data_IF_598061842864
#
_entry.id   IF_598061842864
#
_cell.length_a   1.000
_cell.length_b   1.000
_cell.length_c   1.000
_cell.angle_alpha   90.00
_cell.angle_beta   90.00
_cell.angle_gamma   90.00
#
_symmetry.space_group_name_H-M   'P 1'
#
loop_
_entity.id
_entity.type
_entity.pdbx_description
1 polymer ?
#
# COMPACT_ATOMS: atom_id res chain seq x y z
N UNK A 1 1.76 -26.06 11.96
CA UNK A 1 2.62 -25.16 11.33
C UNK A 1 3.69 -24.54 11.76
N UNK A 2 4.97 -24.65 11.59
CA UNK A 2 5.96 -23.94 12.12
C UNK A 2 6.22 -23.12 11.64
N UNK A 3 7.25 -21.87 12.65
CA UNK A 3 6.48 -20.46 12.63
C UNK A 3 7.37 -20.46 11.51
N UNK A 4 8.32 -20.90 10.99
CA UNK A 4 9.26 -20.79 9.55
C UNK A 4 8.27 -20.81 8.58
N UNK A 5 7.08 -21.72 8.47
CA UNK A 5 5.89 -21.42 7.10
C UNK A 5 5.47 -20.76 7.33
N UNK A 6 4.97 -19.83 8.54
CA UNK A 6 4.56 -18.76 8.50
C UNK A 6 5.04 -17.40 7.63
N UNK A 7 6.60 -17.25 8.07
CA UNK A 7 7.28 -16.44 7.66
C UNK A 7 7.65 -16.62 6.09
N UNK A 8 7.94 -17.50 5.83
CA UNK A 8 7.94 -17.72 4.33
C UNK A 8 7.19 -17.74 3.63
N UNK A 9 6.04 -17.76 4.24
CA UNK A 9 4.76 -17.60 3.28
C UNK A 9 4.01 -16.01 4.00
N UNK A 10 4.92 -15.83 4.39
CA UNK A 10 4.41 -14.17 4.37
C UNK A 10 5.51 -12.96 3.32
N UNK A 11 6.73 -13.41 3.35
CA UNK A 11 7.72 -12.97 2.83
C UNK A 11 7.05 -13.34 0.88
N UNK A 12 6.73 -13.99 0.83
CA UNK A 12 6.61 -14.80 -0.90
C UNK A 12 5.16 -13.95 -1.11
N UNK A 13 4.08 -13.92 -0.04
CA UNK A 13 2.81 -13.06 -0.44
C UNK A 13 3.29 -11.29 -0.51
N UNK A 14 4.37 -11.22 0.23
CA UNK A 14 4.40 -9.68 0.53
C UNK A 14 5.36 -9.16 -0.66
N UNK A 15 6.27 -10.18 -1.51
CA UNK A 15 6.80 -9.74 -2.63
C UNK A 15 6.16 -9.45 -3.63
N UNK A 16 5.20 -10.67 -3.76
CA UNK A 16 3.95 -10.59 -5.15
C UNK A 16 3.45 -9.30 -4.89
N UNK A 17 2.69 -8.97 -4.19
CA UNK A 17 1.37 -8.36 -3.81
C UNK A 17 2.62 -7.12 -3.93
N UNK A 18 3.80 -6.52 -3.41
CA UNK A 18 4.34 -5.01 -3.57
C UNK A 18 4.30 -5.01 -5.00
N UNK A 19 5.23 -6.20 -5.86
CA UNK A 19 5.55 -5.77 -7.08
C UNK A 19 4.60 -5.28 -7.48
N UNK A 20 3.28 -6.15 -7.32
CA UNK A 20 1.83 -5.74 -8.17
C UNK A 20 1.52 -4.50 -7.70
N UNK A 21 1.53 -4.16 -6.95
CA UNK A 21 1.35 -2.73 -6.83
C UNK A 21 2.41 -1.52 -6.95
N UNK A 22 3.38 -1.92 -7.20
CA UNK A 22 4.67 -0.83 -8.42
C UNK A 22 4.41 -0.89 -9.11
N UNK A 23 3.88 -1.87 -9.95
CA UNK A 23 3.15 -1.99 -11.66
C UNK A 23 1.91 -1.34 -11.70
N UNK A 24 1.20 -1.34 -11.00
CA UNK A 24 -0.27 -0.79 -11.25
C UNK A 24 0.25 0.73 -11.21
N UNK A 25 1.00 1.18 -9.94
CA UNK A 25 1.32 2.43 -9.68
C UNK A 25 2.08 3.69 -10.77
N UNK A 26 3.08 2.41 -11.40
CA UNK A 26 3.63 2.73 -12.72
C UNK A 26 2.69 3.09 -13.76
N UNK A 27 1.46 2.01 -14.04
CA UNK A 27 0.53 2.57 -15.14
C UNK A 27 -0.38 4.03 -14.93
N UNK A 28 -0.65 3.75 -13.55
CA UNK A 28 -1.20 4.85 -12.98
C UNK A 28 -0.75 6.11 -13.30
N UNK A 29 0.92 6.55 -13.28
CA UNK A 29 1.69 7.56 -13.95
C UNK A 29 1.86 7.87 -15.24
N UNK A 30 1.64 6.51 -16.15
CA UNK A 30 1.58 6.99 -17.44
C UNK A 30 0.64 7.71 -17.78
N UNK A 31 -1.34 7.67 -16.83
CA UNK A 31 -1.88 8.55 -17.76
C UNK A 31 -1.70 10.32 -17.32
N UNK A 32 -0.06 10.10 -16.75
CA UNK A 32 0.23 11.84 -16.39
C UNK A 32 0.22 12.39 -18.43
N UNK A 33 0.43 11.56 -19.09
CA UNK A 33 1.05 11.83 -20.59
C UNK A 33 -0.34 12.74 -21.47
N UNK A 34 -0.11 13.63 -21.11
CA UNK A 34 -1.11 14.93 -21.76
C UNK A 34 -0.91 14.46 -23.05
N UNK A 35 -0.65 14.22 -24.11
CA UNK A 35 -0.26 13.87 -25.74
C UNK A 35 -1.34 12.85 -25.56
N UNK A 36 -1.35 11.81 -24.64
CA UNK A 36 -2.60 10.76 -24.88
C UNK A 36 -3.73 10.96 -24.18
N UNK A 37 -3.73 11.67 -23.44
CA UNK A 37 -5.07 11.95 -22.56
C UNK A 37 -5.27 13.68 -21.87
N UNK A 38 -6.50 13.73 -21.94
CA UNK A 38 -6.93 14.97 -21.47
C UNK A 38 -7.41 14.99 -20.27
N UNK A 39 -7.34 15.49 -19.13
CA UNK A 39 -7.83 15.97 -17.64
C UNK A 39 -7.30 17.53 -16.69
N UNK A 40 -8.05 17.39 -16.08
CA UNK A 40 -7.81 18.63 -15.23
C UNK A 40 -6.87 18.75 -13.59
N UNK A 41 -7.03 19.45 -12.81
CA UNK A 41 -6.31 19.42 -11.86
C UNK A 41 -7.44 18.70 -10.37
N UNK A 42 -8.54 18.81 -10.92
CA UNK A 42 -9.40 17.98 -10.40
C UNK A 42 -9.64 16.42 -10.19
N UNK A 43 -9.10 15.89 -11.67
CA UNK A 43 -8.83 14.55 -11.93
C UNK A 43 -7.84 13.91 -10.94
N UNK A 44 -6.55 14.72 -11.23
CA UNK A 44 -5.21 14.39 -10.79
C UNK A 44 -5.08 14.59 -8.99
N UNK A 45 -6.30 15.74 -8.53
CA UNK A 45 -6.15 15.63 -7.08
C UNK A 45 -7.14 14.55 -6.52
N UNK A 46 -7.60 14.56 -7.09
CA UNK A 46 -8.79 12.69 -6.58
C UNK A 46 -8.02 11.43 -7.02
N UNK A 47 -6.94 11.78 -7.40
CA UNK A 47 -6.38 10.53 -7.98
C UNK A 47 -5.31 9.93 -6.72
N UNK A 48 -4.27 11.36 -6.42
CA UNK A 48 -3.81 11.25 -5.74
C UNK A 48 -4.22 11.54 -3.76
N UNK A 49 -5.71 11.34 -3.59
CA UNK A 49 -6.35 11.77 -2.47
C UNK A 49 -6.76 10.24 -2.57
N UNK A 50 -7.35 9.47 -3.26
CA UNK A 50 -7.47 8.14 -3.01
C UNK A 50 -6.26 7.11 -2.66
N UNK A 51 -5.00 7.47 -3.26
CA UNK A 51 -4.11 6.60 -3.09
C UNK A 51 -3.52 6.98 -2.06
N UNK A 52 -3.45 8.22 -1.25
CA UNK A 52 -2.82 8.73 -0.28
C UNK A 52 -3.56 7.90 1.12
N UNK A 53 -5.11 8.30 1.02
CA UNK A 53 -5.98 7.50 1.62
C UNK A 53 -5.76 6.15 1.93
N UNK A 54 -5.51 5.18 0.91
CA UNK A 54 -5.72 3.91 1.03
C UNK A 54 -4.02 3.31 1.81
N UNK A 55 -3.01 4.48 1.55
CA UNK A 55 -1.54 3.93 2.44
C UNK A 55 -1.36 4.62 3.52
N UNK A 56 -2.76 5.59 3.88
CA UNK A 56 -2.78 5.82 5.53
C UNK A 56 -3.15 4.83 6.13
N UNK A 57 -4.30 4.05 5.51
CA UNK A 57 -5.28 3.07 5.80
C UNK A 57 -4.37 1.69 6.27
N UNK A 58 -2.94 1.30 5.10
CA UNK A 58 -2.32 0.13 5.14
C UNK A 58 -1.57 0.62 6.13
N UNK A 59 -0.65 1.62 6.59
CA UNK A 59 0.12 2.08 7.24
C UNK A 59 -0.25 1.93 8.52
N UNK A 60 -2.00 2.18 8.92
CA UNK A 60 -2.66 1.89 9.99
C UNK A 60 -2.49 0.46 10.60
N UNK A 61 -3.07 -0.47 9.50
CA UNK A 61 -3.16 -1.93 10.04
C UNK A 61 -1.50 -2.39 10.00
N UNK A 62 -0.69 -2.10 9.86
CA UNK A 62 0.80 -2.25 9.83
C UNK A 62 1.20 -1.89 11.69
N UNK A 63 0.83 -0.46 12.08
CA UNK A 63 0.77 0.03 12.92
C UNK A 63 0.53 -0.50 14.19
N UNK A 64 -0.90 -1.05 13.93
CA UNK A 64 -2.01 -1.59 14.65
C UNK A 64 -1.30 -3.28 15.40
N UNK A 65 -0.29 -3.54 14.43
CA UNK A 65 0.07 -4.96 14.68
C UNK A 65 1.62 -4.91 15.41
N UNK A 66 1.39 -4.34 16.25
CA UNK A 66 2.34 -4.42 17.86
C UNK A 66 1.87 -5.23 18.55
N UNK A 67 2.54 -6.04 19.75
CA UNK A 67 1.71 -7.24 20.22
C UNK A 67 0.52 -6.68 21.45
N UNK A 68 -0.17 -7.21 21.42
CA UNK A 68 -1.06 -7.76 22.80
C UNK A 68 -0.09 -7.80 24.01
N UNK A 69 0.33 -6.93 24.44
CA UNK A 69 0.83 -6.79 26.21
C UNK A 69 -0.02 -6.02 27.15
N UNK A 70 -0.32 -6.61 28.18
CA UNK A 70 -0.59 -5.63 28.75
C UNK A 70 0.34 -5.13 29.46
N UNK A 71 0.64 -4.10 29.83
CA UNK A 71 1.27 -3.55 31.07
C UNK A 71 1.48 -2.19 30.73
N UNK A 72 0.60 -1.24 31.34
CA UNK A 72 1.11 -0.19 31.60
C UNK A 72 2.36 -0.32 33.30
N UNK A 73 3.19 0.59 32.67
CA UNK A 73 3.91 0.61 33.68
C UNK A 73 4.36 2.06 33.71
N UNK A 74 4.39 2.86 34.62
CA UNK A 74 5.06 3.99 35.18
C UNK A 74 5.43 5.82 33.98
#
# INVERSE_FOLDING_TARGET
>A
MVERDKRQKFEELAEKRVNKAIKDLRLIGNLSNRNNYSFDEGDVRKIMKALDEEMKALKGRFAQARPSDQDFKL
#
